data_IF_963206627007
#
_entry.id   IF_963206627007
#
_cell.length_a   1.000
_cell.length_b   1.000
_cell.length_c   1.000
_cell.angle_alpha   90.00
_cell.angle_beta   90.00
_cell.angle_gamma   90.00
#
_symmetry.space_group_name_H-M   'P 1'
#
loop_
_entity.id
_entity.type
_entity.pdbx_description
1 polymer ?
#
# COMPACT_ATOMS: atom_id res chain seq x y z
N UNK A 1 12.14 -3.32 19.42
CA UNK A 1 12.97 -1.81 18.85
C UNK A 1 11.56 -0.37 19.36
N UNK A 2 12.44 0.55 19.50
CA UNK A 2 11.94 1.86 19.42
C UNK A 2 10.83 1.80 18.96
N UNK A 3 10.64 2.00 17.78
CA UNK A 3 9.68 1.70 16.63
C UNK A 3 8.58 1.10 17.17
N UNK A 4 8.72 -0.15 17.24
CA UNK A 4 7.56 -0.79 17.95
C UNK A 4 7.26 -0.65 19.26
N UNK A 5 7.78 0.33 20.02
CA UNK A 5 7.59 0.69 21.42
C UNK A 5 6.57 2.25 20.93
N UNK A 6 7.17 2.91 20.20
CA UNK A 6 6.75 4.19 19.98
C UNK A 6 5.25 4.02 18.87
N UNK A 7 4.72 2.90 18.10
CA UNK A 7 4.29 2.89 16.87
C UNK A 7 2.94 1.98 17.26
N UNK A 8 3.39 0.96 18.17
CA UNK A 8 3.10 -0.23 18.46
C UNK A 8 3.43 -1.61 17.23
N UNK A 9 2.64 -2.78 17.67
CA UNK A 9 3.04 -4.00 16.40
C UNK A 9 2.62 -3.32 15.07
N UNK A 10 3.68 -3.96 13.92
CA UNK A 10 3.54 -3.87 12.39
C UNK A 10 2.00 -4.59 12.29
N UNK A 11 1.41 -4.16 10.54
CA UNK A 11 0.77 -4.98 10.51
C UNK A 11 1.16 -6.14 9.49
N UNK A 12 2.37 -5.81 9.11
CA UNK A 12 3.20 -6.96 8.06
C UNK A 12 4.61 -6.15 8.69
N UNK A 13 5.34 -7.52 8.74
CA UNK A 13 7.22 -7.49 9.13
C UNK A 13 7.78 -8.50 7.88
N UNK A 14 9.02 -7.97 7.41
CA UNK A 14 9.82 -8.72 6.44
C UNK A 14 11.36 -8.46 6.93
N UNK A 15 11.61 -9.86 6.79
CA UNK A 15 13.37 -9.91 7.76
C UNK A 15 14.14 -10.53 6.27
N UNK A 16 15.54 -9.77 5.94
CA UNK A 16 16.15 -10.08 4.42
C UNK A 16 17.40 -11.19 5.06
N UNK A 17 17.95 -11.41 3.95
CA UNK A 17 18.51 -12.70 4.74
C UNK A 17 19.38 -12.13 4.88
N UNK A 18 20.16 -10.85 4.94
CA UNK A 18 21.58 -9.99 5.74
C UNK A 18 20.45 -9.28 6.96
N UNK A 19 20.25 -9.69 7.86
CA UNK A 19 19.21 -9.05 8.72
C UNK A 19 18.70 -7.80 8.51
N UNK A 20 18.62 -7.08 7.72
CA UNK A 20 18.04 -5.98 7.82
C UNK A 20 16.12 -6.17 7.67
N UNK A 21 15.32 -5.16 8.14
CA UNK A 21 13.99 -5.57 8.69
C UNK A 21 13.34 -4.30 7.81
N UNK A 22 11.89 -4.54 7.48
CA UNK A 22 10.98 -3.68 6.85
C UNK A 22 9.70 -3.78 8.01
N UNK A 23 9.04 -2.36 8.43
CA UNK A 23 8.01 -3.01 9.20
C UNK A 23 6.72 -1.61 8.56
N UNK A 24 5.45 -2.73 8.54
CA UNK A 24 4.52 -1.91 8.08
C UNK A 24 3.03 -1.39 8.60
N UNK A 25 3.29 -0.08 8.73
CA UNK A 25 2.26 0.75 9.56
C UNK A 25 1.15 1.55 8.98
N UNK A 26 0.01 0.50 8.55
CA UNK A 26 -1.32 1.54 7.96
C UNK A 26 -1.29 2.67 9.04
N UNK A 27 -1.73 3.86 8.62
CA UNK A 27 -2.33 4.40 9.20
C UNK A 27 -2.69 5.75 8.58
N UNK A 28 -3.15 6.68 9.55
CA UNK A 28 -3.47 8.08 8.89
C UNK A 28 -5.04 8.05 9.53
N UNK A 29 -5.52 9.39 9.60
CA UNK A 29 -7.15 9.27 10.29
C UNK A 29 -8.01 9.19 9.16
N UNK A 30 -8.10 8.68 7.98
CA UNK A 30 -8.51 8.26 7.23
C UNK A 30 -8.01 6.98 6.32
N UNK A 31 -6.99 6.49 6.97
CA UNK A 31 -6.69 5.05 6.31
C UNK A 31 -5.78 5.17 5.31
N UNK A 32 -5.27 6.95 5.00
CA UNK A 32 -4.85 7.17 3.33
C UNK A 32 -3.09 6.95 3.38
N UNK A 33 -2.47 6.62 4.19
CA UNK A 33 -1.00 6.35 4.69
C UNK A 33 -0.50 4.91 5.20
N UNK A 34 0.46 4.71 4.33
CA UNK A 34 1.20 3.27 5.13
C UNK A 34 2.10 3.29 5.25
N UNK A 35 3.39 3.32 6.81
CA UNK A 35 4.45 4.16 6.89
C UNK A 35 5.28 2.76 7.00
N UNK A 36 6.30 2.96 6.08
CA UNK A 36 7.39 1.56 5.94
C UNK A 36 8.32 2.20 6.92
N UNK A 37 8.68 1.42 7.73
CA UNK A 37 10.19 1.49 8.74
C UNK A 37 11.34 0.61 8.18
N UNK A 38 12.55 1.22 8.44
CA UNK A 38 13.34 -0.07 6.83
C UNK A 38 14.18 0.23 8.48
N UNK A 39 14.49 -1.05 9.00
CA UNK A 39 15.84 -1.17 9.70
C UNK A 39 16.98 -1.79 9.00
N UNK A 40 18.54 -1.21 9.14
CA UNK A 40 19.56 -1.90 8.24
C UNK A 40 19.92 -3.28 9.04
N UNK A 41 21.30 -4.24 8.80
CA UNK A 41 21.07 -5.44 9.85
C UNK A 41 21.86 -5.20 11.05
N UNK A 42 22.38 -3.70 11.54
CA UNK A 42 22.57 -3.53 12.78
C UNK A 42 21.53 -3.24 13.48
N UNK A 43 20.43 -3.02 13.52
CA UNK A 43 19.01 -3.12 13.78
C UNK A 43 18.88 -1.87 13.91
N UNK A 44 19.64 -0.83 13.54
CA UNK A 44 19.37 0.82 13.08
C UNK A 44 18.11 0.76 12.41
N UNK A 45 17.36 1.92 12.66
CA UNK A 45 16.47 2.72 11.64
C UNK A 45 16.82 3.21 10.94
N UNK A 46 16.60 2.72 9.37
CA UNK A 46 17.42 3.69 8.62
C UNK A 46 16.56 4.88 7.84
N UNK A 47 15.43 4.60 7.62
CA UNK A 47 14.19 5.38 7.54
C UNK A 47 12.94 4.98 7.73
N UNK A 48 12.12 6.26 7.68
CA UNK A 48 10.78 5.67 7.32
C UNK A 48 9.91 6.56 6.93
N UNK A 49 9.16 5.83 5.79
CA UNK A 49 8.53 6.58 4.76
C UNK A 49 7.03 6.30 4.17
N UNK A 50 5.98 7.03 4.21
CA UNK A 50 4.70 6.86 3.08
C UNK A 50 4.93 6.55 1.99
N UNK A 51 4.24 5.02 2.04
CA UNK A 51 4.67 4.51 0.30
C UNK A 51 3.72 4.78 -0.24
N UNK A 52 1.99 5.06 -0.14
CA UNK A 52 1.38 5.38 -0.89
C UNK A 52 1.29 6.71 -1.30
N UNK A 53 2.02 7.17 -2.11
CA UNK A 53 2.64 7.89 -3.07
C UNK A 53 2.67 7.66 -4.96
N UNK A 54 2.14 8.61 -5.71
CA UNK A 54 3.01 8.46 -6.83
C UNK A 54 4.33 7.73 -7.27
N UNK A 55 5.23 8.34 -5.97
CA UNK A 55 6.56 7.74 -6.74
C UNK A 55 6.79 6.11 -6.49
N UNK A 56 6.09 5.95 -5.69
CA UNK A 56 5.93 4.07 -4.97
C UNK A 56 5.10 3.36 -6.43
N UNK A 57 4.05 3.86 -6.73
CA UNK A 57 3.08 3.19 -7.40
C UNK A 57 4.18 3.15 -8.82
N UNK A 58 4.76 3.69 -9.02
CA UNK A 58 5.50 3.93 -10.65
C UNK A 58 6.52 3.12 -10.43
N UNK A 59 6.64 3.03 -9.39
CA UNK A 59 7.67 1.15 -9.38
C UNK A 59 7.28 -0.03 -9.40
N UNK A 60 6.23 0.07 -9.53
CA UNK A 60 5.20 -1.36 -9.94
C UNK A 60 5.36 -1.35 -11.39
N UNK A 61 5.79 -3.08 -11.98
CA UNK A 61 5.89 -3.56 -13.09
C UNK A 61 5.02 -4.63 -13.53
N UNK A 62 4.20 -4.08 -14.22
CA UNK A 62 3.17 -5.52 -14.52
C UNK A 62 3.66 -6.49 -15.32
N UNK A 63 3.46 -7.83 -14.98
CA UNK A 63 3.80 -9.21 -15.61
C UNK A 63 4.83 -9.36 -14.92
N UNK A 64 6.07 -8.69 -13.77
CA UNK A 64 7.12 -8.79 -13.24
C UNK A 64 6.72 -9.40 -11.70
N UNK A 65 5.92 -7.92 -11.14
CA UNK A 65 5.44 -8.13 -9.80
C UNK A 65 4.59 -9.26 -9.53
N UNK A 66 4.67 -9.89 -8.47
CA UNK A 66 3.38 -10.33 -8.04
C UNK A 66 2.86 -9.64 -6.93
N UNK A 67 1.71 -10.73 -5.92
CA UNK A 67 0.87 -10.24 -4.78
C UNK A 67 2.18 -10.02 -3.71
N UNK A 68 3.12 -11.00 -3.32
CA UNK A 68 3.67 -10.35 -2.33
C UNK A 68 5.15 -9.46 -2.34
N UNK A 69 5.10 -9.18 -3.84
CA UNK A 69 6.07 -8.17 -4.15
C UNK A 69 5.39 -6.68 -3.60
N UNK A 70 3.74 -6.91 -4.20
CA UNK A 70 3.21 -5.55 -3.81
C UNK A 70 2.77 -5.05 -2.48
N UNK A 71 2.82 -6.20 -1.67
CA UNK A 71 2.57 -6.19 0.12
C UNK A 71 3.68 -5.63 0.31
N UNK A 72 4.53 -5.81 -0.14
CA UNK A 72 6.24 -5.61 0.54
C UNK A 72 6.48 -4.08 -0.16
N UNK A 73 5.43 -3.48 -0.84
CA UNK A 73 5.91 -2.19 -1.59
C UNK A 73 4.81 -1.37 -0.95
N UNK A 74 3.55 -1.78 -0.48
CA UNK A 74 2.47 -0.63 -0.38
C UNK A 74 2.11 -1.30 0.96
N UNK A 75 2.49 -2.64 1.39
CA UNK A 75 1.57 -2.99 2.96
C UNK A 75 0.03 -3.57 2.62
N UNK A 76 -0.75 -3.84 3.41
CA UNK A 76 -1.58 -4.59 3.16
C UNK A 76 -2.58 -3.44 2.60
N UNK A 77 -4.06 -3.93 1.50
CA UNK A 77 -5.09 -2.96 0.89
C UNK A 77 -6.27 -3.26 2.49
N UNK A 78 -7.06 -2.19 1.57
CA UNK A 78 -8.21 -2.45 2.41
C UNK A 78 -9.14 -3.37 2.06
N UNK A 79 -9.34 -4.51 3.05
CA UNK A 79 -9.92 -5.97 2.80
C UNK A 79 -11.34 -5.28 1.88
N UNK A 80 -12.12 -4.64 2.60
CA UNK A 80 -13.38 -4.15 1.92
C UNK A 80 -13.11 -3.77 0.25
N UNK A 81 -12.21 -3.43 0.02
CA UNK A 81 -12.03 -3.10 -1.78
C UNK A 81 -11.72 -4.20 -2.56
N UNK A 82 -11.03 -5.65 -2.09
CA UNK A 82 -10.75 -6.46 -2.58
C UNK A 82 -11.37 -6.90 -3.11
N UNK A 83 -11.75 -7.43 -4.66
CA UNK A 83 -12.73 -7.95 -5.14
C UNK A 83 -12.65 -8.91 -6.42
N UNK A 84 -12.83 -9.72 -6.32
CA UNK A 84 -12.91 -11.05 -7.59
C UNK A 84 -13.15 -10.98 -8.53
N UNK A 85 -12.96 -10.82 -9.86
CA UNK A 85 -13.89 -10.92 -11.09
C UNK A 85 -13.58 -11.91 -11.94
N UNK A 86 -14.71 -13.06 -11.41
CA UNK A 86 -14.44 -14.45 -11.91
C UNK A 86 -14.38 -14.92 -13.89
N UNK A 87 -15.49 -14.00 -14.30
CA UNK A 87 -15.39 -13.78 -15.76
C UNK A 87 -14.10 -13.49 -16.53
N UNK A 88 -12.94 -12.80 -15.89
CA UNK A 88 -11.87 -12.18 -16.09
C UNK A 88 -10.50 -12.86 -15.55
N UNK A 89 -11.13 -14.01 -14.36
CA UNK A 89 -9.68 -14.40 -13.66
C UNK A 89 -8.98 -13.21 -13.01
N UNK A 90 -9.43 -12.03 -12.28
CA UNK A 90 -8.93 -10.98 -11.93
C UNK A 90 -9.00 -10.63 -10.62
N UNK A 91 -8.09 -10.28 -9.78
CA UNK A 91 -8.47 -9.95 -8.40
C UNK A 91 -7.88 -8.64 -8.32
N UNK A 92 -9.01 -7.88 -7.88
CA UNK A 92 -8.36 -6.32 -7.49
C UNK A 92 -8.19 -6.25 -6.04
N UNK A 93 -6.79 -5.38 -6.17
CA UNK A 93 -6.35 -4.48 -4.31
C UNK A 93 -6.57 -3.34 -4.33
N UNK A 94 -7.17 -2.72 -3.83
CA UNK A 94 -7.27 -1.54 -3.69
C UNK A 94 -6.73 -0.66 -2.05
N UNK A 95 -6.24 0.93 -2.55
CA UNK A 95 -6.02 1.22 -1.04
C UNK A 95 -6.11 2.65 -1.44
N UNK A 96 -6.90 3.22 0.06
CA UNK A 96 -6.86 4.64 0.23
C UNK A 96 -5.48 5.68 -0.32
N UNK A 97 -5.87 6.45 -0.20
CA UNK A 97 -4.08 7.58 -0.59
C UNK A 97 -4.81 8.86 -0.62
N UNK A 98 -3.56 9.77 -0.25
CA UNK A 98 -3.92 11.14 -0.17
C UNK A 98 -3.42 11.51 -1.70
N UNK A 99 -3.60 12.27 -2.61
CA UNK A 99 -3.51 12.88 -3.70
C UNK A 99 -2.45 13.71 -3.73
N UNK A 100 -1.84 14.37 -4.47
CA UNK A 100 -1.04 15.84 -4.71
C UNK A 100 -2.15 16.79 -4.69
N UNK A 101 -3.47 16.58 -4.73
CA UNK A 101 -4.19 17.70 -4.53
C UNK A 101 -5.25 17.69 -3.40
N UNK A 102 -4.61 16.85 -2.07
CA UNK A 102 -4.85 16.97 -1.03
C UNK A 102 -6.39 16.10 -0.92
N UNK A 103 -6.95 15.34 -1.61
CA UNK A 103 -7.76 14.72 -1.81
C UNK A 103 -7.47 13.13 -1.46
N UNK A 104 -8.54 12.90 -1.15
CA UNK A 104 -8.83 11.48 -0.91
C UNK A 104 -9.09 10.26 -2.38
N UNK A 105 -8.29 9.74 -2.70
CA UNK A 105 -8.26 8.65 -3.92
C UNK A 105 -8.02 7.15 -3.69
N UNK A 106 -8.59 6.43 -4.55
CA UNK A 106 -8.26 5.33 -4.81
C UNK A 106 -7.34 4.84 -5.76
N UNK A 107 -6.15 3.94 -5.37
CA UNK A 107 -5.25 3.19 -6.27
C UNK A 107 -5.46 1.64 -5.96
N UNK A 108 -5.33 1.64 -7.43
CA UNK A 108 -6.15 -0.13 -7.55
C UNK A 108 -4.72 -0.94 -8.04
N UNK A 109 -4.62 -1.99 -8.27
CA UNK A 109 -3.30 -3.08 -8.52
C UNK A 109 -4.46 -4.34 -9.12
N UNK A 110 -4.63 -4.68 -10.33
CA UNK A 110 -5.19 -5.51 -10.82
C UNK A 110 -4.03 -6.80 -10.78
N UNK A 111 -5.08 -8.12 -10.26
CA UNK A 111 -3.65 -9.39 -10.98
C UNK A 111 -4.35 -10.23 -12.01
N UNK A 112 -3.68 -10.71 -12.54
CA UNK A 112 -4.03 -12.60 -12.79
C UNK A 112 -4.08 -13.20 -11.69
N UNK A 113 -5.66 -13.59 -11.49
CA UNK A 113 -5.88 -14.32 -9.77
C UNK A 113 -5.01 -15.61 -10.39
N UNK A 114 -4.96 -16.57 -11.31
CA UNK A 114 -3.95 -17.82 -11.28
C UNK A 114 -2.70 -17.52 -11.25
N UNK A 115 -1.98 -17.07 -11.82
CA UNK A 115 -0.51 -16.36 -11.67
C UNK A 115 -0.54 -15.47 -10.18
N UNK A 116 -0.94 -14.60 -9.89
CA UNK A 116 -1.02 -13.84 -9.01
C UNK A 116 0.22 -12.80 -9.35
N UNK A 117 0.42 -12.00 -10.84
CA UNK A 117 1.30 -11.45 -11.62
C UNK A 117 0.29 -10.04 -11.46
N UNK A 118 1.04 -8.79 -11.84
CA UNK A 118 0.23 -7.69 -11.81
C UNK A 118 -0.36 -7.39 -13.09
N UNK A 119 -1.19 -7.36 -13.46
CA UNK A 119 -1.99 -6.88 -15.21
C UNK A 119 -1.32 -5.46 -15.28
N UNK A 120 -2.58 -4.71 -14.52
CA UNK A 120 -1.68 -3.35 -14.42
C UNK A 120 -2.33 -2.67 -13.31
N UNK A 121 -2.55 -1.43 -13.46
CA UNK A 121 -2.76 -0.27 -12.11
C UNK A 121 -3.67 0.91 -12.50
N UNK A 122 -4.60 1.43 -11.35
CA UNK A 122 -5.42 2.35 -12.21
C UNK A 122 -5.59 3.03 -10.60
N UNK A 123 -5.97 4.40 -11.13
CA UNK A 123 -6.32 5.71 -10.04
C UNK A 123 -7.58 6.20 -10.45
N UNK A 124 -8.49 6.15 -8.82
CA UNK A 124 -9.66 6.87 -9.31
C UNK A 124 -10.12 8.03 -8.03
N UNK A 125 -10.54 9.02 -8.45
CA UNK A 125 -10.79 9.95 -7.28
C UNK A 125 -12.05 8.59 -6.38
N UNK A 126 -12.11 9.71 -4.92
CA UNK A 126 -12.90 8.71 -3.89
C UNK A 126 -14.02 9.47 -3.54
N UNK A 127 -15.13 9.01 -4.65
CA UNK A 127 -16.34 10.20 -4.94
C UNK A 127 -17.77 9.65 -3.52
N UNK A 128 -16.66 9.17 -2.49
CA UNK A 128 -18.08 8.96 -1.17
C UNK A 128 -18.19 10.17 -0.41
N UNK A 129 -17.94 11.33 -0.64
CA UNK A 129 -17.84 12.73 -0.60
C UNK A 129 -19.20 12.92 -0.75
N UNK A 130 -19.42 14.07 0.17
CA UNK A 130 -20.56 14.90 -0.39
C UNK A 130 -20.96 15.13 -1.81
N UNK A 131 -22.11 14.97 -2.44
CA UNK A 131 -22.34 15.15 -3.66
C UNK A 131 -21.39 14.84 -4.61
N UNK A 132 -20.71 13.47 -4.55
CA UNK A 132 -19.33 12.80 -5.09
C UNK A 132 -18.28 13.71 -4.96
N UNK A 133 -17.99 14.58 -4.70
CA UNK A 133 -16.70 15.02 -4.33
C UNK A 133 -15.88 14.34 -3.41
N UNK A 134 -14.69 14.07 -4.49
CA UNK A 134 -13.64 13.38 -3.60
C UNK A 134 -13.40 14.34 -2.40
N UNK A 135 -13.56 13.58 -0.78
CA UNK A 135 -13.09 14.42 0.31
C UNK A 135 -11.84 14.58 1.04
N UNK A 136 -11.49 15.71 1.29
CA UNK A 136 -10.00 15.86 1.34
C UNK A 136 -9.40 14.94 2.64
N UNK A 137 -7.82 15.00 2.17
CA UNK A 137 -7.09 14.23 3.25
C UNK A 137 -6.80 15.09 4.58
N UNK A 138 -7.55 13.96 5.84
CA UNK A 138 -7.56 14.40 7.21
C UNK A 138 -5.96 13.87 7.58
N UNK A 139 -5.26 15.15 8.29
CA UNK A 139 -4.00 15.33 9.13
C UNK A 139 -3.88 15.67 10.45
#
# INVERSE_FOLDING_TARGET
>A
SDVITSMGEPAMRWRDADGSQQLAYPRGPAGVHTYMAFFGPDERLARIENVLEMRTFARILPGQHNQADILRLLGPSNPAWTMYFKARDELAWEWLFCSDWNQQARFGVLFDATSGLVRTTYQQADLRGPRGIAPVCGH
#
